data_IF_418742174980
#
_entry.id   IF_418742174980
#
_cell.length_a   1.000
_cell.length_b   1.000
_cell.length_c   1.000
_cell.angle_alpha   90.00
_cell.angle_beta   90.00
_cell.angle_gamma   90.00
#
_symmetry.space_group_name_H-M   'P 1'
#
loop_
_entity.id
_entity.type
_entity.pdbx_description
1 polymer ?
#
# COMPACT_ATOMS: atom_id res chain seq x y z
N UNK A 1 -10.95 15.04 -6.52
CA UNK A 1 -9.74 15.36 -7.67
C UNK A 1 -8.84 13.74 -7.40
N UNK A 2 -8.10 13.48 -8.55
CA UNK A 2 -7.54 12.33 -8.75
C UNK A 2 -6.03 12.19 -7.81
N UNK A 3 -5.75 11.75 -7.19
CA UNK A 3 -4.78 11.53 -6.64
C UNK A 3 -3.18 11.13 -7.47
N UNK A 4 -2.28 11.57 -7.49
CA UNK A 4 -1.65 11.24 -8.07
C UNK A 4 -0.50 10.44 -7.61
N UNK A 5 -0.77 8.83 -8.09
CA UNK A 5 -0.38 7.37 -7.39
C UNK A 5 0.91 7.47 -7.16
N UNK A 6 2.32 8.20 -8.20
CA UNK A 6 3.20 8.28 -8.06
C UNK A 6 3.87 9.21 -7.03
N UNK A 7 3.43 10.21 -7.10
CA UNK A 7 3.39 11.22 -6.33
C UNK A 7 3.29 10.67 -4.47
N UNK A 8 2.18 9.91 -4.54
CA UNK A 8 1.67 9.46 -3.47
C UNK A 8 2.60 8.79 -2.41
N UNK A 9 3.55 7.50 -3.38
CA UNK A 9 3.95 6.18 -3.52
C UNK A 9 5.48 7.03 -2.97
N UNK A 10 5.77 7.74 -4.33
CA UNK A 10 7.13 8.11 -4.01
C UNK A 10 7.24 9.06 -2.83
N UNK A 11 6.59 10.43 -2.81
CA UNK A 11 6.54 11.07 -2.05
C UNK A 11 5.93 11.41 -0.30
N UNK A 12 4.88 11.16 -0.75
CA UNK A 12 3.80 10.97 0.51
C UNK A 12 3.74 9.97 1.43
N UNK A 13 4.16 8.60 0.62
CA UNK A 13 3.92 7.21 1.83
C UNK A 13 5.30 7.43 1.97
N UNK A 14 6.72 7.69 0.83
CA UNK A 14 7.67 6.89 1.69
C UNK A 14 8.02 8.58 3.01
N UNK A 15 7.48 10.15 2.60
CA UNK A 15 7.88 10.84 3.65
C UNK A 15 7.03 10.04 5.25
N UNK A 16 5.90 9.77 4.32
CA UNK A 16 5.20 9.28 6.25
C UNK A 16 5.83 7.82 6.75
N UNK A 17 6.47 6.81 5.81
CA UNK A 17 7.02 6.09 6.77
C UNK A 17 7.79 6.44 7.18
N UNK A 18 8.85 7.49 6.86
CA UNK A 18 10.24 7.82 7.46
C UNK A 18 10.07 8.74 8.46
N UNK A 19 8.83 9.28 8.53
CA UNK A 19 8.47 10.37 9.61
C UNK A 19 8.33 9.33 10.80
N UNK A 20 7.59 8.47 10.80
CA UNK A 20 7.14 7.87 11.82
C UNK A 20 7.59 6.21 11.41
N UNK A 21 8.58 6.22 11.83
CA UNK A 21 9.18 4.69 11.84
C UNK A 21 8.49 3.61 12.43
N UNK A 22 8.72 4.33 13.60
CA UNK A 22 7.93 3.40 14.89
C UNK A 22 6.68 2.85 14.49
N UNK A 23 5.94 3.25 13.71
CA UNK A 23 4.07 3.16 13.62
C UNK A 23 4.14 2.45 12.12
N UNK A 24 5.16 2.38 11.22
CA UNK A 24 5.26 1.45 10.01
C UNK A 24 5.61 0.04 10.38
N UNK A 25 6.64 0.19 11.73
CA UNK A 25 7.33 -0.81 11.90
C UNK A 25 5.91 -1.76 13.03
N UNK A 26 5.49 -1.23 13.83
CA UNK A 26 4.06 -1.63 14.22
C UNK A 26 3.13 -2.44 12.99
N UNK A 27 2.80 -2.24 11.75
CA UNK A 27 1.92 -2.33 10.87
C UNK A 27 2.94 -3.54 10.40
N UNK A 28 3.95 -3.43 10.09
CA UNK A 28 4.96 -5.12 9.68
C UNK A 28 4.45 -5.24 8.28
N UNK A 29 5.81 -6.23 8.18
CA UNK A 29 5.51 -6.94 7.11
C UNK A 29 6.09 -6.20 5.73
N UNK A 30 5.98 -6.89 4.30
CA UNK A 30 6.78 -6.24 3.02
C UNK A 30 5.28 -6.69 2.37
N UNK A 31 5.32 -5.71 1.48
CA UNK A 31 4.27 -5.80 0.34
C UNK A 31 4.70 -5.18 -0.98
N UNK A 32 4.39 -5.97 -2.02
CA UNK A 32 4.36 -5.57 -3.47
C UNK A 32 2.72 -5.38 -3.81
N UNK A 33 2.90 -3.64 -4.05
CA UNK A 33 1.73 -3.28 -4.65
C UNK A 33 1.96 -3.17 -6.19
N UNK A 34 0.71 -3.52 -7.12
CA UNK A 34 0.80 -3.47 -8.31
C UNK A 34 -0.59 -2.53 -8.78
N UNK A 35 -0.22 -1.44 -9.11
CA UNK A 35 -1.74 -0.28 -9.39
C UNK A 35 -1.41 -0.26 -11.62
N UNK A 36 -2.91 -1.18 -11.70
CA UNK A 36 -2.71 -1.06 -12.72
C UNK A 36 -2.92 0.35 -13.75
N UNK A 37 -2.03 0.51 -14.40
CA UNK A 37 -1.90 1.75 -15.40
C UNK A 37 -1.30 3.02 -14.63
N UNK A 38 -0.71 2.64 -13.11
CA UNK A 38 0.44 3.79 -12.75
C UNK A 38 1.57 3.26 -12.40
N UNK A 39 1.90 2.01 -12.01
CA UNK A 39 2.79 0.96 -11.79
C UNK A 39 2.89 0.29 -10.86
N UNK A 40 4.88 -0.09 -10.19
CA UNK A 40 4.72 -1.06 -9.03
C UNK A 40 5.19 -0.23 -7.84
N UNK A 41 5.03 -0.70 -6.35
CA UNK A 41 5.66 -0.49 -5.66
C UNK A 41 5.80 -1.42 -4.88
N UNK A 42 7.21 -1.81 -3.99
CA UNK A 42 7.13 -2.81 -3.14
C UNK A 42 7.66 -1.59 -1.81
N UNK A 43 6.53 -1.78 -0.70
CA UNK A 43 6.58 -1.10 0.32
C UNK A 43 7.61 -2.21 1.56
N UNK A 44 8.66 -1.70 2.30
CA UNK A 44 9.33 -2.62 3.33
C UNK A 44 9.18 -2.02 4.84
N UNK A 45 8.09 -2.94 5.45
CA UNK A 45 7.64 -2.21 6.93
C UNK A 45 8.57 -3.21 7.90
N UNK A 46 9.15 -4.42 7.73
CA UNK A 46 9.47 -4.96 8.76
C UNK A 46 10.83 -5.31 8.58
N UNK A 47 11.45 -4.16 8.11
CA UNK A 47 13.18 -3.74 8.85
C UNK A 47 12.93 -2.60 9.52
N UNK A 48 14.77 -2.45 10.04
CA UNK A 48 14.50 -1.05 11.21
C UNK A 48 14.68 -0.06 9.88
N UNK A 49 14.51 0.20 8.91
CA UNK A 49 13.89 1.18 7.79
C UNK A 49 13.10 0.94 6.65
N UNK A 50 12.50 1.17 7.47
CA UNK A 50 11.33 1.35 6.55
C UNK A 50 11.68 1.91 5.31
N UNK A 51 11.07 1.49 4.27
CA UNK A 51 11.26 2.25 2.78
C UNK A 51 10.02 1.79 2.10
N UNK A 52 9.66 2.60 1.21
CA UNK A 52 8.91 2.40 -0.17
C UNK A 52 9.72 3.06 -1.27
N UNK A 53 10.13 1.71 -2.56
CA UNK A 53 10.69 2.04 -3.49
C UNK A 53 9.50 1.45 -4.40
N UNK A 54 9.66 2.03 -5.44
CA UNK A 54 9.49 2.05 -7.04
C UNK A 54 10.04 0.75 -7.79
N UNK A 55 8.83 -0.52 -8.33
CA UNK A 55 9.54 -1.53 -8.96
C UNK A 55 8.75 -2.48 -8.29
N UNK A 56 9.71 -3.76 -8.65
CA UNK A 56 8.94 -5.03 -7.92
C UNK A 56 10.56 -5.68 -6.95
N UNK A 57 9.88 -6.01 -5.47
CA UNK A 57 10.76 -6.42 -4.63
C UNK A 57 10.50 -8.01 -4.58
N UNK A 58 11.45 -8.96 -3.89
CA UNK A 58 11.48 -10.08 -3.44
C UNK A 58 10.92 -10.55 -2.57
N UNK A 59 9.90 -11.53 -2.53
CA UNK A 59 9.69 -11.94 -1.24
C UNK A 59 8.39 -11.26 -0.71
N UNK A 60 7.83 -10.91 -1.24
CA UNK A 60 7.08 -9.90 -0.26
C UNK A 60 5.90 -10.73 0.69
N UNK A 61 5.36 -10.09 1.74
CA UNK A 61 4.75 -11.08 2.47
C UNK A 61 3.42 -11.07 2.25
N UNK A 62 3.32 -9.95 1.12
CA UNK A 62 1.43 -9.78 0.33
C UNK A 62 1.90 -9.12 -1.06
N UNK A 63 0.90 -9.60 -1.86
CA UNK A 63 1.27 -9.09 -3.02
C UNK A 63 -0.37 -8.33 -3.17
N UNK A 64 -0.64 -7.45 -3.53
CA UNK A 64 -1.43 -6.29 -3.77
C UNK A 64 -2.10 -5.92 -5.19
N UNK A 65 -3.13 -6.37 -6.00
CA UNK A 65 -3.38 -5.97 -7.31
C UNK A 65 -4.29 -5.38 -7.53
N UNK A 66 -4.53 -4.00 -7.73
CA UNK A 66 -5.54 -3.06 -7.93
C UNK A 66 -5.67 -2.28 -9.54
N UNK A 67 -6.83 -1.72 -10.46
CA UNK A 67 -6.34 -0.88 -11.04
C UNK A 67 -6.21 0.46 -10.57
N UNK A 68 -5.59 1.54 -11.32
CA UNK A 68 -5.91 2.88 -10.75
C UNK A 68 -7.28 3.12 -10.37
N UNK A 69 -8.34 3.20 -11.25
CA UNK A 69 -9.33 3.91 -10.37
C UNK A 69 -9.71 3.38 -9.15
N UNK A 70 -9.72 2.43 -9.18
CA UNK A 70 -9.74 1.64 -7.88
C UNK A 70 -9.13 2.27 -7.16
N UNK A 71 -7.86 2.07 -7.08
CA UNK A 71 -6.81 2.49 -5.83
C UNK A 71 -7.29 3.63 -5.54
N UNK A 72 -7.61 4.77 -6.16
CA UNK A 72 -8.09 6.12 -6.27
C UNK A 72 -9.10 5.93 -5.06
N UNK A 73 -9.84 5.07 -5.58
CA UNK A 73 -11.06 5.25 -4.30
C UNK A 73 -10.80 4.65 -2.71
N UNK A 74 -9.89 3.30 -3.19
CA UNK A 74 -9.08 3.24 -1.79
C UNK A 74 -8.34 4.07 -1.16
N UNK A 75 -7.91 4.82 -1.95
CA UNK A 75 -7.00 5.53 -0.87
C UNK A 75 -7.45 7.05 -0.13
N UNK A 76 -8.79 7.30 -1.12
CA UNK A 76 -9.80 8.15 -0.46
C UNK A 76 -9.96 7.99 1.14
N UNK A 77 -10.80 6.65 1.43
CA UNK A 77 -11.36 6.20 2.52
C UNK A 77 -10.73 4.51 2.55
N UNK A 78 -9.79 4.44 2.87
CA UNK A 78 -8.71 2.95 3.37
C UNK A 78 -9.66 2.42 3.78
N UNK A 79 -10.32 2.44 5.21
CA UNK A 79 -10.94 1.94 6.23
C UNK A 79 -12.58 1.27 5.34
N UNK A 80 -13.25 2.12 4.41
CA UNK A 80 -14.53 1.45 4.29
C UNK A 80 -14.19 1.43 2.51
N UNK A 81 -13.76 1.71 2.37
CA UNK A 81 -13.64 1.10 0.59
C UNK A 81 -12.49 -0.26 0.97
N UNK A 82 -11.62 -0.42 1.38
CA UNK A 82 -10.82 -2.05 0.75
C UNK A 82 -11.59 -2.75 1.08
N UNK A 83 -12.44 -3.33 2.33
CA UNK A 83 -13.32 -4.34 1.92
C UNK A 83 -14.31 -4.44 1.16
N UNK A 84 -14.92 -3.76 0.39
CA UNK A 84 -15.78 -3.26 -0.54
C UNK A 84 -15.09 -3.79 -1.85
N UNK A 85 -13.63 -3.36 -2.53
CA UNK A 85 -13.16 -3.70 -3.20
C UNK A 85 -12.62 -4.83 -3.17
N UNK A 86 -12.44 -5.39 -2.02
CA UNK A 86 -11.90 -7.10 -1.96
C UNK A 86 -13.23 -7.50 -2.29
N UNK A 87 -14.21 -7.23 -1.81
CA UNK A 87 -15.49 -8.48 -2.23
C UNK A 87 -15.61 -8.34 -3.39
N UNK A 88 -15.67 -6.81 -4.03
CA UNK A 88 -16.12 -6.61 -5.26
C UNK A 88 -15.30 -7.51 -6.37
N UNK A 89 -13.65 -8.30 -5.45
CA UNK A 89 -13.16 -8.60 -6.72
C UNK A 89 -12.11 -7.48 -7.55
N UNK A 90 -11.98 -6.49 -7.42
CA UNK A 90 -11.28 -5.26 -7.89
C UNK A 90 -10.15 -5.38 -7.04
N UNK A 91 -9.79 -5.74 -5.80
CA UNK A 91 -8.41 -5.85 -4.81
C UNK A 91 -8.24 -7.40 -5.14
N UNK A 92 -7.22 -7.58 -5.50
CA UNK A 92 -6.77 -8.95 -5.48
C UNK A 92 -5.56 -8.76 -4.95
N UNK A 93 -5.74 -9.65 -3.55
CA UNK A 93 -4.52 -9.81 -2.72
C UNK A 93 -3.84 -11.50 -2.89
N UNK A 94 -2.82 -11.66 -3.72
CA UNK A 94 -2.23 -12.88 -2.86
C UNK A 94 -1.14 -13.00 -1.86
N UNK A 95 -1.00 -14.33 -1.15
CA UNK A 95 -0.12 -14.38 0.13
C UNK A 95 -1.06 -13.55 1.64
N UNK A 96 -0.43 -13.65 2.21
CA UNK A 96 -0.99 -13.31 3.49
C UNK A 96 -2.36 -12.24 3.95
N UNK A 97 -3.74 -12.57 3.65
CA UNK A 97 -4.73 -11.27 3.58
C UNK A 97 -4.64 -10.87 4.76
N UNK A 98 -4.21 -11.20 6.09
CA UNK A 98 -4.20 -10.34 7.13
C UNK A 98 -3.11 -9.18 6.77
N UNK A 99 -2.31 -9.06 6.40
CA UNK A 99 -1.19 -8.46 5.90
C UNK A 99 -1.91 -7.31 5.16
N UNK A 100 -2.58 -7.83 3.86
CA UNK A 100 -3.45 -6.85 3.15
C UNK A 100 -3.91 -5.65 4.19
N UNK A 101 -4.78 -6.39 4.72
CA UNK A 101 -6.17 -5.25 5.93
C UNK A 101 -4.88 -4.35 6.68
N UNK A 102 -3.52 -4.86 7.23
CA UNK A 102 -2.63 -3.36 7.37
C UNK A 102 -2.23 -2.49 6.40
N UNK A 103 -2.88 -2.49 5.70
CA UNK A 103 -2.00 -1.90 4.79
C UNK A 103 -3.03 -0.41 4.67
N UNK A 104 -4.43 -0.92 5.03
CA UNK A 104 -5.10 0.48 5.24
C UNK A 104 -4.69 1.52 6.31
N UNK A 105 -3.95 0.90 7.31
CA UNK A 105 -3.28 1.39 8.53
C UNK A 105 -2.04 2.66 7.76
N UNK A 106 -1.08 1.93 6.64
CA UNK A 106 0.18 2.70 5.93
C UNK A 106 -0.93 3.68 5.53
N UNK A 107 -1.85 3.60 4.70
CA UNK A 107 -2.94 4.57 3.86
C UNK A 107 -3.12 5.74 4.81
N UNK A 108 -3.31 5.69 6.08
CA UNK A 108 -3.78 6.41 6.84
C UNK A 108 -3.05 7.08 7.48
N UNK A 109 -1.86 6.80 7.33
CA UNK A 109 -0.20 7.49 7.83
C UNK A 109 -0.14 8.29 6.82
N UNK A 110 -0.47 8.13 6.08
CA UNK A 110 -0.30 8.93 4.37
C UNK A 110 -0.92 10.06 4.04
N UNK A 111 -1.83 10.48 5.23
CA UNK A 111 -3.26 11.79 5.19
C UNK A 111 -2.86 12.48 5.55
#
# INVERSE_FOLDING_TARGET
MAVDVKDLFNNKLKSAVEAAPDAAKKIGGTYQLNVGGAGSWFIDLASDKPAVTEGTGQNPSCTIEIAEPDFQTLVANPQSEGMKLFFAGKLKVKGDQMKAMNLQKLFALAK
#
